data_IF_343611470815
#
_entry.id   IF_343611470815
#
_cell.length_a   1.000
_cell.length_b   1.000
_cell.length_c   1.000
_cell.angle_alpha   90.00
_cell.angle_beta   90.00
_cell.angle_gamma   90.00
#
_symmetry.space_group_name_H-M   'P 1'
#
loop_
_entity.id
_entity.type
_entity.pdbx_description
1 polymer ?
#
# COMPACT_ATOMS: atom_id res chain seq x y z
N UNK A 1 9.56 16.47 38.47
CA UNK A 1 8.93 15.99 37.38
C UNK A 1 9.38 16.66 35.83
N UNK A 2 9.96 17.91 35.70
CA UNK A 2 9.64 18.37 34.45
C UNK A 2 10.96 19.20 34.31
N UNK A 3 12.38 18.06 33.86
CA UNK A 3 13.05 18.32 33.21
C UNK A 3 13.81 16.87 32.79
N UNK A 4 12.93 16.16 31.93
CA UNK A 4 13.48 15.34 30.54
C UNK A 4 13.91 16.14 29.25
N UNK A 5 14.56 15.87 29.43
CA UNK A 5 15.68 15.99 27.72
C UNK A 5 15.26 15.42 26.68
N UNK A 6 14.63 16.17 25.91
CA UNK A 6 13.77 15.48 24.51
C UNK A 6 14.59 14.75 23.94
N UNK A 7 14.04 13.62 23.40
CA UNK A 7 14.97 12.32 22.31
C UNK A 7 14.91 13.19 21.36
N UNK A 8 16.29 12.69 20.84
CA UNK A 8 16.20 13.17 19.26
C UNK A 8 16.03 11.86 19.04
N UNK A 9 15.86 11.58 17.62
CA UNK A 9 15.87 10.18 16.31
C UNK A 9 16.97 11.80 15.29
N UNK A 10 17.82 11.21 14.98
CA UNK A 10 18.62 11.31 14.04
C UNK A 10 18.55 10.24 13.05
N UNK A 11 17.83 10.97 12.09
CA UNK A 11 17.57 9.71 10.75
C UNK A 11 19.32 9.99 9.67
N UNK A 12 19.85 9.01 9.26
CA UNK A 12 20.71 8.90 8.55
C UNK A 12 20.47 10.12 7.59
N UNK A 13 21.31 10.58 6.34
CA UNK A 13 21.05 10.95 5.21
C UNK A 13 20.95 10.47 4.36
N UNK A 14 20.44 10.54 3.31
CA UNK A 14 19.53 9.44 2.09
C UNK A 14 20.77 9.53 1.48
N UNK A 15 21.13 8.02 1.33
CA UNK A 15 22.30 8.06 -0.29
C UNK A 15 22.05 8.30 -1.52
N UNK A 16 22.95 8.85 -2.47
CA UNK A 16 22.30 9.19 -3.98
C UNK A 16 21.97 8.07 -4.62
N UNK A 17 21.27 8.45 -5.85
CA UNK A 17 20.25 6.79 -6.32
C UNK A 17 21.94 5.82 -6.83
N UNK A 18 22.97 5.94 -7.09
CA UNK A 18 23.53 5.18 -7.86
C UNK A 18 24.28 4.42 -6.49
N UNK A 19 24.34 4.51 -5.36
CA UNK A 19 25.22 3.66 -4.34
C UNK A 19 23.78 3.15 -3.55
N UNK A 20 24.15 1.90 -2.85
CA UNK A 20 23.37 1.26 -2.04
C UNK A 20 23.59 1.24 -0.70
N UNK A 21 23.13 1.78 0.46
CA UNK A 21 23.59 1.85 1.67
C UNK A 21 22.42 0.68 2.51
N UNK A 22 23.30 1.19 3.82
CA UNK A 22 22.25 -0.68 4.52
C UNK A 22 20.99 0.54 5.06
N UNK A 23 21.22 2.10 4.94
CA UNK A 23 19.97 2.31 5.35
C UNK A 23 19.13 2.73 4.64
N UNK A 24 18.66 2.15 3.11
CA UNK A 24 17.98 2.60 2.15
C UNK A 24 16.10 2.24 2.29
N UNK A 25 16.05 1.20 3.49
CA UNK A 25 15.25 0.70 3.89
C UNK A 25 14.19 1.98 4.36
N UNK A 26 15.07 2.55 5.00
CA UNK A 26 14.47 3.94 5.56
C UNK A 26 13.92 5.48 4.27
N UNK A 27 14.28 4.79 3.18
CA UNK A 27 14.18 5.96 2.17
C UNK A 27 13.20 5.21 0.97
N UNK A 28 12.52 5.55 0.79
CA UNK A 28 11.41 4.91 -0.45
C UNK A 28 12.24 5.19 -1.69
N UNK A 29 12.58 4.78 -3.09
CA UNK A 29 12.75 5.19 -3.97
C UNK A 29 11.98 6.62 -4.52
N UNK A 30 12.17 7.11 -5.32
CA UNK A 30 11.36 8.39 -6.07
C UNK A 30 10.14 8.06 -7.26
N UNK A 31 10.67 6.72 -7.97
CA UNK A 31 9.49 6.10 -8.66
C UNK A 31 8.95 5.10 -8.21
N UNK A 32 9.04 4.56 -6.86
CA UNK A 32 8.07 3.83 -5.87
C UNK A 32 7.28 5.29 -4.98
N UNK A 33 7.58 5.93 -4.43
CA UNK A 33 6.89 7.22 -4.09
C UNK A 33 5.76 8.10 -5.14
N UNK A 34 5.84 8.07 -6.33
CA UNK A 34 5.34 8.64 -7.37
C UNK A 34 4.68 7.56 -7.64
N UNK A 35 4.54 6.18 -7.74
CA UNK A 35 4.05 5.07 -8.17
C UNK A 35 2.32 5.35 -6.82
N UNK A 36 2.81 5.52 -5.49
CA UNK A 36 2.21 5.07 -4.11
C UNK A 36 1.17 6.33 -3.94
N UNK A 37 1.68 8.06 -4.68
CA UNK A 37 0.84 8.87 -4.54
C UNK A 37 -0.01 9.05 -5.86
N UNK A 38 0.31 8.43 -6.55
CA UNK A 38 -1.07 8.15 -7.55
C UNK A 38 -1.66 7.29 -7.57
N UNK A 39 -1.43 5.74 -7.00
CA UNK A 39 -2.23 4.90 -5.97
C UNK A 39 -3.33 5.95 -4.92
N UNK A 40 -3.00 6.38 -3.98
CA UNK A 40 -3.64 7.12 -3.31
C UNK A 40 -4.36 8.59 -3.71
N UNK A 41 -3.68 9.30 -4.98
CA UNK A 41 -4.93 9.88 -5.66
C UNK A 41 -5.96 9.48 -6.52
N UNK A 42 -5.96 8.30 -6.96
CA UNK A 42 -7.30 7.43 -7.98
C UNK A 42 -7.72 7.36 -6.46
N UNK A 43 -7.38 6.72 -5.68
CA UNK A 43 -8.53 6.27 -4.33
C UNK A 43 -8.98 7.35 -3.69
N UNK A 44 -8.61 8.35 -3.78
CA UNK A 44 -8.82 9.72 -3.15
C UNK A 44 -10.09 9.84 -3.85
N UNK A 45 -11.54 9.76 -2.99
CA UNK A 45 -12.79 10.39 -3.77
C UNK A 45 -13.06 9.25 -4.79
N UNK A 46 -12.33 7.97 -5.10
CA UNK A 46 -12.87 6.83 -5.75
C UNK A 46 -12.58 7.11 -6.99
N UNK A 47 -12.20 7.75 -7.90
CA UNK A 47 -12.70 8.34 -8.99
C UNK A 47 -11.71 7.46 -10.33
N UNK A 48 -10.75 6.72 -9.79
CA UNK A 48 -9.92 5.54 -10.86
C UNK A 48 -9.63 4.64 -10.27
N UNK A 49 -10.33 3.82 -10.08
CA UNK A 49 -9.54 2.17 -8.67
C UNK A 49 -9.34 1.28 -10.31
N UNK A 50 -9.38 0.98 -11.57
CA UNK A 50 -8.96 0.65 -12.02
C UNK A 50 -7.81 1.08 -12.43
N UNK A 51 -7.43 1.97 -12.87
CA UNK A 51 -5.77 2.62 -12.78
C UNK A 51 -4.88 2.53 -11.21
N UNK A 52 -5.75 2.26 -10.69
CA UNK A 52 -5.17 2.26 -9.19
C UNK A 52 -4.83 1.01 -9.16
N UNK A 53 -5.39 0.21 -9.43
CA UNK A 53 -5.19 -1.39 -9.50
C UNK A 53 -4.53 -1.74 -9.97
N UNK A 54 -3.88 -1.26 -11.76
CA UNK A 54 -3.06 -1.62 -12.65
C UNK A 54 -1.96 -1.23 -12.34
N UNK A 55 -1.52 0.03 -11.33
CA UNK A 55 -0.35 0.42 -10.81
C UNK A 55 0.01 -0.09 -9.18
N UNK A 56 -1.25 -0.48 -8.83
CA UNK A 56 -0.52 -1.33 -7.39
C UNK A 56 0.01 -2.74 -7.71
N UNK A 57 -0.93 -3.45 -8.81
CA UNK A 57 -0.62 -4.85 -9.15
C UNK A 57 0.75 -4.62 -9.49
N UNK A 58 1.17 -4.12 -10.50
CA UNK A 58 2.73 -3.91 -11.05
C UNK A 58 3.95 -3.61 -9.89
N UNK A 59 3.30 -2.65 -8.84
CA UNK A 59 3.97 -2.07 -7.80
C UNK A 59 4.50 -3.54 -7.17
N UNK A 60 3.45 -4.40 -6.76
CA UNK A 60 3.34 -5.77 -5.97
C UNK A 60 4.32 -6.89 -6.75
N UNK A 61 3.97 -6.57 -8.01
CA UNK A 61 5.43 -7.71 -8.87
C UNK A 61 6.93 -7.12 -8.71
N UNK A 62 7.08 -6.07 -8.86
CA UNK A 62 7.97 -5.22 -8.42
C UNK A 62 8.87 -5.18 -7.17
N UNK A 63 8.41 -5.03 -6.48
CA UNK A 63 8.31 -4.23 -4.92
C UNK A 63 7.96 -5.62 -4.44
N UNK A 64 7.96 -6.80 -4.53
CA UNK A 64 7.32 -7.61 -3.24
C UNK A 64 7.66 -7.80 -2.17
N UNK A 65 7.41 -7.68 -0.67
CA UNK A 65 7.93 -7.70 0.60
C UNK A 65 8.48 -6.33 0.44
N UNK A 66 8.41 -4.97 0.01
CA UNK A 66 9.45 -3.57 0.61
C UNK A 66 8.07 -3.13 1.77
N UNK A 67 8.62 -2.63 2.42
CA UNK A 67 7.85 -2.01 3.52
C UNK A 67 7.03 -1.01 3.53
N UNK A 68 7.35 -0.11 2.15
CA UNK A 68 6.41 0.87 1.39
C UNK A 68 5.01 -0.14 0.94
N UNK A 69 4.73 -0.99 0.79
CA UNK A 69 3.71 -1.52 0.49
C UNK A 69 3.38 -2.20 1.62
N UNK A 70 2.65 -1.54 2.55
CA UNK A 70 2.23 -1.57 3.80
C UNK A 70 0.32 -1.66 4.17
N UNK A 71 0.13 -2.09 5.21
CA UNK A 71 -1.29 -2.89 5.52
C UNK A 71 -2.24 -1.84 4.86
N UNK A 72 -2.09 -0.42 5.04
CA UNK A 72 -2.84 0.30 5.26
C UNK A 72 -3.33 0.65 3.54
N UNK A 73 -2.41 0.46 2.99
CA UNK A 73 -2.44 0.47 1.10
C UNK A 73 -3.17 -0.83 0.70
N UNK A 74 -3.04 -1.43 1.32
CA UNK A 74 -4.34 -3.24 0.88
C UNK A 74 -5.71 -2.74 1.61
N UNK A 75 -5.50 -2.31 2.67
CA UNK A 75 -6.86 -2.12 3.43
C UNK A 75 -7.36 -0.88 2.55
N UNK A 76 -6.86 -0.09 1.63
CA UNK A 76 -7.62 1.15 0.66
C UNK A 76 -7.72 0.38 -0.57
N UNK A 77 -7.33 -0.46 -0.53
CA UNK A 77 -7.36 -1.29 -1.95
C UNK A 77 -8.72 -2.08 -2.00
N UNK A 78 -8.64 -2.78 -0.64
CA UNK A 78 -10.04 -3.56 -0.63
C UNK A 78 -11.14 -2.70 -0.33
N UNK A 79 -10.92 -2.01 0.41
CA UNK A 79 -12.27 -0.95 0.25
C UNK A 79 -12.57 -0.35 -0.94
N UNK A 80 -11.89 0.04 -1.62
CA UNK A 80 -12.04 0.26 -3.28
C UNK A 80 -12.42 -0.58 -4.15
N UNK A 81 -12.33 -1.55 -3.99
CA UNK A 81 -13.18 -2.66 -4.41
C UNK A 81 -14.99 -2.62 -4.19
N UNK A 82 -14.96 -2.85 -2.70
CA UNK A 82 -16.00 -3.42 -2.19
C UNK A 82 -16.96 -1.87 -2.78
N UNK A 83 -16.34 -0.23 -2.75
CA UNK A 83 -16.77 0.43 -3.07
C UNK A 83 -17.57 0.42 -4.62
N UNK A 84 -16.51 0.00 -5.11
CA UNK A 84 -16.77 -0.15 -6.63
C UNK A 84 -17.91 -1.07 -6.92
N UNK A 85 -17.86 -2.45 -6.49
CA UNK A 85 -18.60 -3.48 -6.38
C UNK A 85 -20.77 -2.77 -6.11
N UNK A 86 -20.65 -2.01 -5.48
CA UNK A 86 -21.62 -1.74 -5.06
C UNK A 86 -22.72 -0.56 -5.79
N UNK A 87 -21.71 0.27 -6.49
CA UNK A 87 -21.68 1.15 -7.89
C UNK A 87 -22.26 0.26 -8.89
N UNK A 88 -21.16 -0.07 -9.52
CA UNK A 88 -21.17 -1.10 -11.08
C UNK A 88 -22.18 -2.70 -10.90
N UNK A 89 -23.27 -2.84 -10.56
CA UNK A 89 -23.62 -3.73 -10.79
C UNK A 89 -23.42 -4.75 -11.69
N UNK A 90 -23.03 -4.13 -13.28
CA UNK A 90 -22.73 -5.32 -13.99
C UNK A 90 -20.97 -6.06 -13.51
N UNK A 91 -20.36 -5.45 -13.04
CA UNK A 91 -18.93 -5.72 -13.11
C UNK A 91 -18.69 -5.79 -11.35
N UNK A 92 -19.27 -6.12 -10.46
CA UNK A 92 -19.60 -6.42 -9.56
C UNK A 92 -19.27 -8.25 -9.17
N UNK A 93 -19.65 -8.71 -9.90
CA UNK A 93 -18.42 -10.25 -9.21
C UNK A 93 -17.48 -10.40 -9.85
N UNK A 94 -16.98 -9.23 -10.73
CA UNK A 94 -15.28 -9.16 -11.09
C UNK A 94 -14.54 -8.44 -9.92
N UNK A 95 -14.98 -6.99 -9.62
CA UNK A 95 -14.32 -6.40 -7.84
C UNK A 95 -14.56 -7.40 -6.63
N UNK A 96 -15.79 -7.94 -6.63
CA UNK A 96 -15.89 -9.21 -5.52
C UNK A 96 -14.91 -10.29 -5.30
N UNK A 97 -14.83 -10.52 -6.83
CA UNK A 97 -13.44 -11.99 -6.86
C UNK A 97 -11.94 -11.35 -6.66
N UNK A 98 -11.81 -9.88 -7.46
CA UNK A 98 -10.46 -8.99 -7.08
C UNK A 98 -10.30 -8.89 -5.36
N UNK A 99 -11.42 -9.06 -4.70
CA UNK A 99 -11.18 -8.29 -3.35
C UNK A 99 -10.90 -9.61 -2.35
N UNK A 100 -11.53 -10.69 -2.70
CA UNK A 100 -11.34 -11.75 -2.63
C UNK A 100 -9.62 -13.01 -2.37
N UNK A 101 -9.32 -12.34 -3.90
CA UNK A 101 -8.16 -12.77 -4.55
C UNK A 101 -7.12 -11.75 -3.36
N UNK A 102 -7.49 -10.76 -3.25
CA UNK A 102 -6.06 -9.62 -2.40
C UNK A 102 -6.54 -10.28 -1.09
N UNK A 103 -7.02 -10.65 -0.63
CA UNK A 103 -7.35 -10.99 0.71
C UNK A 103 -7.09 -12.05 1.16
N UNK A 104 -6.99 -13.18 0.16
CA UNK A 104 -5.99 -14.52 0.13
C UNK A 104 -4.81 -14.35 0.73
N UNK A 105 -4.47 -13.35 -0.19
CA UNK A 105 -2.74 -13.04 -0.57
C UNK A 105 -2.25 -12.32 0.93
N UNK A 106 -2.99 -11.83 1.70
CA UNK A 106 -2.45 -11.49 2.72
C UNK A 106 -2.87 -12.06 3.64
N UNK A 107 -3.95 -12.86 3.95
CA UNK A 107 -4.12 -13.87 5.07
C UNK A 107 -2.78 -15.01 5.08
N UNK A 108 -2.27 -15.30 3.64
CA UNK A 108 -1.74 -16.57 3.19
C UNK A 108 -0.17 -15.64 4.00
N UNK A 109 0.10 -14.45 3.36
CA UNK A 109 1.28 -13.72 4.21
C UNK A 109 2.69 -13.99 2.77
N UNK A 110 1.88 -13.82 2.04
CA UNK A 110 3.02 -14.45 0.64
C UNK A 110 3.79 -13.07 0.48
N UNK A 111 3.28 -12.04 0.56
CA UNK A 111 3.93 -10.56 0.49
C UNK A 111 4.34 -9.99 1.72
N UNK A 112 4.49 -10.74 2.70
CA UNK A 112 4.89 -9.87 4.19
C UNK A 112 4.39 -8.74 4.92
N UNK A 113 3.01 -8.90 4.53
CA UNK A 113 2.01 -7.77 4.80
C UNK A 113 0.95 -9.10 5.90
N UNK A 114 0.20 -8.15 6.94
CA UNK A 114 -0.07 -9.26 7.47
C UNK A 114 -1.44 -7.94 7.78
N UNK A 115 -3.04 -8.99 7.21
CA UNK A 115 -4.33 -8.59 7.76
C UNK A 115 -4.37 -7.67 9.34
N UNK A 116 -5.24 -6.53 9.09
CA UNK A 116 -5.20 -5.42 10.38
C UNK A 116 -6.67 -6.14 11.29
N UNK A 117 -7.14 -5.75 12.30
CA UNK A 117 -8.11 -5.25 12.51
C UNK A 117 -9.11 -4.83 11.72
N UNK A 118 -8.76 -3.96 10.63
CA UNK A 118 -9.50 -2.97 10.08
C UNK A 118 -10.02 -4.22 8.83
N UNK A 119 -8.86 -4.77 8.16
CA UNK A 119 -8.96 -5.58 7.31
C UNK A 119 -10.17 -6.44 7.50
N UNK A 120 -10.24 -7.16 8.71
CA UNK A 120 -11.36 -7.93 9.32
C UNK A 120 -13.04 -7.21 9.46
N UNK A 121 -12.92 -5.64 9.34
CA UNK A 121 -13.80 -5.05 9.76
C UNK A 121 -14.65 -4.43 8.19
N UNK A 122 -14.11 -4.76 7.05
CA UNK A 122 -14.79 -4.84 5.80
C UNK A 122 -15.50 -5.32 5.62
#
# INVERSE_FOLDING_TARGET
>A
FLQRRPSYTVLPTPTPADVTSEYDFYFTDSPTQESLAVVDACLHGGYDVPRAKLIFDRLRVQKRGDASLDSRLYDAMLNAYLLRAEVEENARETWVSDFWHLFDVLESGEEKVQPTQRTYAL
#
